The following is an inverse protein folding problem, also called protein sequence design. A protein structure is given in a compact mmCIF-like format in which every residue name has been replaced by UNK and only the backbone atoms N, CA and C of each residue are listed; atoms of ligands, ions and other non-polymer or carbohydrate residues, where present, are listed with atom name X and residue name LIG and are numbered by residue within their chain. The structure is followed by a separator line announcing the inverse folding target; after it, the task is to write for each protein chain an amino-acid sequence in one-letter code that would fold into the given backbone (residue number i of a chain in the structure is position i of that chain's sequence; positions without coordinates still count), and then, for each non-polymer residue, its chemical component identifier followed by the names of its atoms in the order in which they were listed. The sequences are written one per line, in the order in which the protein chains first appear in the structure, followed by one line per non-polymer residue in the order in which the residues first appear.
data_IF_726117796011
#
_entry.id   IF_726117796011
#
_cell.length_a   1.000
_cell.length_b   1.000
_cell.length_c   1.000
_cell.angle_alpha   90.00
_cell.angle_beta   90.00
_cell.angle_gamma   90.00
#
_symmetry.space_group_name_H-M   'P 1'
#
loop_
_entity.id
_entity.type
_entity.pdbx_description
1 polymer ?
#
# COMPACT_ATOMS: atom_id res chain seq x y z
N UNK A 1 -9.18 -28.22 -31.21
CA UNK A 1 -9.73 -28.29 -30.41
C UNK A 1 -10.96 -26.85 -29.68
N UNK A 2 -10.16 -25.50 -29.41
CA UNK A 2 -10.70 -24.42 -29.05
C UNK A 2 -11.64 -23.57 -30.49
N UNK A 3 -11.04 -24.20 -31.54
CA UNK A 3 -11.79 -23.61 -32.81
C UNK A 3 -12.97 -24.07 -32.76
N UNK A 4 -12.96 -25.53 -32.74
CA UNK A 4 -14.17 -26.58 -32.88
C UNK A 4 -15.31 -26.26 -31.80
N UNK A 5 -15.00 -26.33 -30.53
CA UNK A 5 -15.84 -25.46 -29.05
C UNK A 5 -16.19 -24.32 -29.13
N UNK A 6 -15.31 -23.26 -30.32
CA UNK A 6 -16.09 -21.77 -30.79
C UNK A 6 -17.25 -22.36 -32.22
N UNK A 7 -17.03 -23.19 -32.66
CA UNK A 7 -18.27 -23.90 -33.69
C UNK A 7 -18.97 -24.52 -33.67
N UNK A 8 -18.94 -25.44 -32.31
CA UNK A 8 -20.29 -26.51 -31.75
C UNK A 8 -20.78 -25.01 -30.53
N UNK A 9 -20.38 -23.98 -30.31
CA UNK A 9 -21.24 -23.08 -29.13
C UNK A 9 -20.89 -23.47 -27.78
N UNK A 10 -20.53 -24.34 -27.72
CA UNK A 10 -19.99 -24.71 -26.14
C UNK A 10 -18.79 -24.01 -25.19
N UNK A 11 -19.47 -23.06 -24.63
CA UNK A 11 -19.23 -22.03 -23.85
C UNK A 11 -18.14 -22.98 -22.38
N UNK A 12 -18.93 -23.98 -22.32
CA UNK A 12 -18.77 -24.52 -20.87
C UNK A 12 -17.44 -25.76 -20.97
N UNK A 13 -17.51 -26.57 -22.35
CA UNK A 13 -16.35 -27.30 -22.78
C UNK A 13 -14.87 -26.07 -23.02
N UNK A 14 -15.78 -25.03 -23.60
CA UNK A 14 -14.24 -23.85 -24.15
C UNK A 14 -13.68 -23.51 -22.37
N UNK A 15 -14.45 -23.05 -21.61
CA UNK A 15 -13.81 -22.44 -20.17
C UNK A 15 -12.74 -23.79 -19.81
N UNK A 16 -13.32 -25.03 -19.47
CA UNK A 16 -13.09 -26.39 -18.59
C UNK A 16 -11.45 -26.74 -19.25
N UNK A 17 -11.91 -26.95 -21.07
CA UNK A 17 -10.50 -26.72 -21.84
C UNK A 17 -9.25 -25.61 -21.58
N UNK A 18 -10.16 -24.86 -21.03
CA UNK A 18 -8.90 -23.43 -21.23
C UNK A 18 -8.28 -23.40 -19.44
N UNK A 19 -9.47 -23.30 -18.55
CA UNK A 19 -8.44 -23.91 -17.31
C UNK A 19 -7.67 -25.27 -17.42
N UNK A 20 -7.84 -26.30 -18.57
CA UNK A 20 -7.05 -27.41 -18.22
C UNK A 20 -5.79 -27.29 -19.24
N UNK A 21 -5.77 -26.40 -19.75
CA UNK A 21 -4.81 -26.49 -20.76
C UNK A 21 -4.30 -24.78 -21.79
N UNK A 22 -2.93 -24.30 -20.47
CA UNK A 22 -2.20 -23.16 -20.97
C UNK A 22 -1.64 -23.28 -22.12
N UNK A 23 -1.34 -23.80 -22.79
CA UNK A 23 -0.62 -23.79 -23.95
C UNK A 23 -1.22 -23.41 -25.52
N UNK A 24 -1.78 -22.67 -25.45
CA UNK A 24 -2.27 -21.94 -26.93
C UNK A 24 -1.96 -20.66 -26.99
N UNK A 25 -2.16 -20.09 -27.74
CA UNK A 25 -2.01 -18.01 -27.90
C UNK A 25 -3.38 -17.77 -27.04
N UNK A 26 -3.29 -17.11 -26.32
CA UNK A 26 -4.13 -16.79 -25.20
C UNK A 26 -4.99 -15.47 -26.07
N UNK A 27 -3.95 -14.59 -26.83
CA UNK A 27 -4.14 -12.98 -27.16
C UNK A 27 -4.67 -13.57 -28.47
N UNK A 28 -4.64 -14.41 -29.49
CA UNK A 28 -5.33 -14.45 -31.00
C UNK A 28 -6.60 -15.53 -30.27
N UNK A 29 -6.74 -16.36 -29.84
CA UNK A 29 -8.33 -16.71 -28.89
C UNK A 29 -9.06 -15.61 -28.77
N UNK A 30 -8.38 -14.54 -27.68
CA UNK A 30 -9.45 -13.44 -27.15
C UNK A 30 -9.88 -12.85 -28.38
N UNK A 31 -8.70 -12.51 -29.16
CA UNK A 31 -9.35 -11.43 -30.18
C UNK A 31 -10.70 -12.07 -31.28
N UNK A 32 -10.51 -13.54 -31.37
CA UNK A 32 -11.19 -14.21 -32.19
C UNK A 32 -13.06 -14.21 -31.71
N UNK A 33 -12.88 -14.50 -29.89
CA UNK A 33 -14.31 -14.02 -29.01
C UNK A 33 -14.67 -13.44 -28.75
N UNK A 34 -13.89 -12.17 -28.98
CA UNK A 34 -14.46 -10.75 -28.99
C UNK A 34 -15.78 -10.16 -30.10
N UNK A 35 -15.59 -11.18 -31.12
CA UNK A 35 -16.29 -10.90 -32.47
C UNK A 35 -17.33 -11.83 -32.28
N UNK A 36 -17.53 -12.84 -31.56
CA UNK A 36 -18.51 -13.46 -31.59
C UNK A 36 -19.90 -12.89 -30.57
N UNK A 37 -20.92 -13.14 -31.15
CA UNK A 37 -22.24 -12.57 -31.25
C UNK A 37 -22.91 -13.19 -29.44
N UNK A 38 -22.43 -14.07 -29.09
CA UNK A 38 -22.30 -14.71 -28.12
C UNK A 38 -21.89 -14.29 -27.01
N UNK A 39 -22.66 -13.49 -25.85
CA UNK A 39 -22.02 -12.27 -24.30
C UNK A 39 -21.18 -13.79 -23.73
N UNK A 40 -21.38 -14.95 -23.17
CA UNK A 40 -20.35 -15.74 -22.85
C UNK A 40 -19.42 -16.00 -23.24
N UNK A 41 -19.11 -16.06 -24.61
CA UNK A 41 -18.07 -15.96 -25.56
C UNK A 41 -17.12 -14.84 -25.49
N UNK A 42 -17.67 -13.75 -25.51
CA UNK A 42 -16.75 -12.20 -24.77
C UNK A 42 -16.50 -12.24 -23.36
N UNK A 43 -17.35 -12.93 -22.88
CA UNK A 43 -17.11 -13.14 -21.09
C UNK A 43 -16.01 -13.87 -21.02
N UNK A 44 -15.47 -15.03 -21.91
CA UNK A 44 -14.42 -15.90 -21.71
C UNK A 44 -13.10 -15.10 -22.05
N UNK A 45 -13.57 -14.14 -23.34
CA UNK A 45 -12.31 -13.46 -23.96
C UNK A 45 -11.68 -12.46 -22.83
N UNK A 46 -12.74 -12.02 -22.05
CA UNK A 46 -12.03 -10.76 -21.24
C UNK A 46 -11.38 -11.89 -19.84
N UNK A 47 -12.00 -12.66 -19.63
CA UNK A 47 -11.31 -13.51 -18.75
C UNK A 47 -9.78 -13.86 -19.27
N UNK A 48 -9.70 -14.51 -20.79
CA UNK A 48 -8.28 -14.20 -21.21
C UNK A 48 -7.74 -13.64 -21.37
N UNK A 49 -8.17 -12.23 -20.85
CA UNK A 49 -7.25 -11.16 -21.21
C UNK A 49 -6.89 -10.59 -20.04
N UNK A 50 -7.93 -10.98 -18.65
CA UNK A 50 -6.92 -11.35 -17.84
C UNK A 50 -5.56 -12.16 -16.99
N UNK A 51 -5.81 -13.13 -17.81
CA UNK A 51 -4.87 -14.38 -17.50
C UNK A 51 -3.49 -13.62 -17.76
N UNK A 52 -3.82 -12.97 -18.67
CA UNK A 52 -2.45 -12.40 -19.18
C UNK A 52 -2.12 -10.91 -19.13
N UNK A 53 -2.39 -11.10 -17.97
CA UNK A 53 -1.96 -9.23 -17.13
C UNK A 53 -2.87 -8.30 -17.91
N UNK A 54 -3.56 -8.02 -19.19
CA UNK A 54 -3.91 -6.87 -20.48
C UNK A 54 -5.10 -6.66 -19.26
N UNK A 55 -5.32 -6.10 -18.43
CA UNK A 55 -6.39 -5.65 -17.72
C UNK A 55 -7.42 -4.82 -18.61
N UNK A 56 -6.69 -3.65 -19.08
CA UNK A 56 -7.23 -2.14 -20.02
C UNK A 56 -8.06 -3.01 -20.86
N UNK A 57 -7.75 -3.95 -21.93
CA UNK A 57 -8.32 -5.03 -22.76
C UNK A 57 -9.98 -5.57 -22.26
N UNK A 58 -9.58 -5.90 -21.28
CA UNK A 58 -10.69 -6.74 -20.40
C UNK A 58 -11.72 -5.84 -20.03
N UNK A 59 -11.29 -4.79 -19.35
CA UNK A 59 -12.18 -4.04 -18.37
C UNK A 59 -12.87 -3.10 -19.85
N UNK A 60 -12.74 -3.01 -20.70
CA UNK A 60 -12.79 -2.29 -22.26
C UNK A 60 -13.83 -2.73 -22.64
N UNK A 61 -13.82 -4.17 -22.50
CA UNK A 61 -14.54 -5.51 -23.49
C UNK A 61 -15.58 -5.54 -22.49
N UNK A 62 -15.61 -5.53 -21.23
CA UNK A 62 -16.87 -5.63 -20.09
C UNK A 62 -17.54 -4.16 -20.54
N UNK A 63 -16.65 -3.11 -20.51
CA UNK A 63 -17.51 -1.87 -20.72
C UNK A 63 -18.65 -2.45 -21.78
N UNK A 64 -18.22 -2.58 -23.36
CA UNK A 64 -18.76 -2.98 -24.50
C UNK A 64 -20.30 -4.00 -23.92
N UNK A 65 -19.95 -4.98 -23.27
CA UNK A 65 -20.94 -6.19 -23.02
C UNK A 65 -21.95 -5.48 -21.53
N UNK A 66 -20.99 -4.85 -20.81
CA UNK A 66 -22.35 -4.11 -19.75
C UNK A 66 -22.23 -5.02 -18.65
N UNK A 67 -21.02 -5.87 -18.55
CA UNK A 67 -20.95 -6.88 -17.65
C UNK A 67 -20.34 -6.17 -16.42
N UNK A 68 -21.36 -5.30 -15.64
CA UNK A 68 -20.77 -4.81 -14.37
C UNK A 68 -19.86 -5.47 -13.58
N UNK A 69 -20.80 -6.86 -12.98
CA UNK A 69 -20.24 -7.63 -11.67
C UNK A 69 -18.45 -7.79 -12.34
N UNK A 70 -17.87 -8.32 -13.78
CA UNK A 70 -16.86 -8.92 -13.89
C UNK A 70 -16.09 -7.34 -14.73
N UNK A 71 -16.47 -6.32 -14.33
CA UNK A 71 -15.53 -5.40 -14.74
C UNK A 71 -15.07 -4.99 -13.18
N UNK A 72 -15.95 -4.71 -12.26
CA UNK A 72 -15.38 -4.22 -10.60
C UNK A 72 -14.45 -5.25 -10.25
N UNK A 73 -14.61 -6.68 -10.17
CA UNK A 73 -13.81 -7.75 -9.95
C UNK A 73 -12.61 -7.83 -10.42
N UNK A 74 -12.29 -7.41 -12.09
CA UNK A 74 -11.04 -7.12 -13.18
C UNK A 74 -10.31 -5.76 -12.01
N UNK A 75 -11.19 -4.52 -12.18
CA UNK A 75 -10.63 -3.80 -12.06
C UNK A 75 -10.01 -3.93 -10.18
N UNK A 76 -10.76 -4.42 -9.39
CA UNK A 76 -9.72 -4.70 -7.98
C UNK A 76 -8.92 -5.89 -8.30
N UNK A 77 -9.01 -6.70 -8.91
CA UNK A 77 -7.30 -7.67 -9.07
C UNK A 77 -6.57 -6.95 -9.62
N UNK A 78 -6.94 -6.06 -10.77
CA UNK A 78 -5.46 -5.38 -11.53
C UNK A 78 -4.95 -4.44 -10.98
N UNK A 79 -5.52 -4.16 -9.39
CA UNK A 79 -4.54 -2.98 -8.37
C UNK A 79 -4.12 -1.68 -9.29
N UNK A 80 -4.61 -1.10 -10.47
CA UNK A 80 -4.31 -0.62 -11.16
C UNK A 80 -5.03 1.03 -10.48
N UNK A 81 -4.92 1.84 -9.78
CA UNK A 81 -5.68 3.00 -9.75
C UNK A 81 -6.27 3.79 -10.93
N UNK A 82 -5.57 3.97 -11.96
CA UNK A 82 -6.16 4.48 -13.22
C UNK A 82 -7.37 4.28 -13.81
N UNK A 83 -7.05 2.39 -13.85
CA UNK A 83 -8.26 1.66 -14.67
C UNK A 83 -9.52 1.77 -14.08
N UNK A 84 -10.08 1.81 -12.66
CA UNK A 84 -10.53 1.90 -11.54
C UNK A 84 -11.39 3.30 -11.24
N UNK A 85 -10.24 4.52 -11.66
CA UNK A 85 -11.11 5.73 -11.70
C UNK A 85 -11.86 5.91 -13.24
N UNK A 86 -11.24 5.32 -14.49
CA UNK A 86 -11.68 5.39 -15.29
C UNK A 86 -12.90 4.47 -15.57
N UNK A 87 -12.73 3.21 -14.74
CA UNK A 87 -14.31 2.58 -14.76
C UNK A 87 -15.24 2.83 -13.84
N UNK A 88 -14.87 4.42 -13.19
CA UNK A 88 -16.09 4.94 -12.28
C UNK A 88 -16.80 6.01 -13.06
N UNK A 89 -15.80 6.55 -13.85
CA UNK A 89 -16.08 7.68 -14.25
C UNK A 89 -17.42 7.19 -15.53
N UNK A 90 -16.74 6.11 -16.46
CA UNK A 90 -17.98 5.72 -17.44
C UNK A 90 -19.33 4.92 -16.60
N UNK A 91 -18.75 4.62 -15.35
CA UNK A 91 -20.64 3.96 -14.68
C UNK A 91 -20.97 5.64 -14.49
N UNK A 92 -20.28 7.15 -14.27
CA UNK A 92 -21.35 8.01 -13.69
C UNK A 92 -21.87 8.91 -15.24
N UNK A 93 -20.95 8.80 -16.10
CA UNK A 93 -21.89 9.08 -17.20
C UNK A 93 -22.97 8.08 -17.68
N UNK A 94 -22.96 7.25 -17.60
CA UNK A 94 -24.10 5.94 -17.90
C UNK A 94 -25.08 5.98 -17.42
N UNK A 95 -24.89 6.93 -15.86
CA UNK A 95 -25.91 6.93 -14.75
C UNK A 95 -26.36 6.00 -13.90
N UNK A 96 -25.54 4.55 -13.92
CA UNK A 96 -26.07 3.71 -12.80
C UNK A 96 -25.35 3.75 -11.61
N UNK A 97 -26.25 4.76 -10.71
CA UNK A 97 -26.19 5.20 -9.45
C UNK A 97 -25.77 3.10 -8.34
N UNK A 98 -26.26 2.61 -8.82
CA UNK A 98 -26.26 0.81 -7.97
C UNK A 98 -24.60 0.63 -8.29
N UNK A 99 -24.59 1.08 -9.68
CA UNK A 99 -23.05 0.01 -9.95
C UNK A 99 -21.61 1.01 -9.02
N UNK A 100 -21.98 2.00 -9.54
CA UNK A 100 -21.06 3.09 -8.41
C UNK A 100 -21.32 2.46 -7.52
N UNK A 101 -22.03 3.04 -6.68
CA UNK A 101 -21.66 1.83 -5.10
C UNK A 101 -21.11 1.28 -4.84
N UNK A 102 -21.70 -0.19 -5.58
CA UNK A 102 -20.85 -1.54 -5.65
C UNK A 102 -19.25 -1.24 -5.85
N UNK A 103 -19.00 -0.76 -7.12
CA UNK A 103 -17.27 0.13 -7.53
C UNK A 103 -16.87 0.56 -6.29
N UNK A 104 -17.46 1.42 -5.36
CA UNK A 104 -17.10 1.88 -4.40
C UNK A 104 -16.71 0.97 -3.25
N UNK A 105 -17.15 0.08 -2.78
CA UNK A 105 -16.81 -1.34 -2.22
C UNK A 105 -15.61 -2.55 -2.86
N UNK A 106 -15.95 -2.80 -3.68
CA UNK A 106 -14.76 -3.77 -4.61
C UNK A 106 -13.67 -2.98 -4.47
N UNK A 107 -13.45 -1.87 -4.65
CA UNK A 107 -12.50 -1.46 -4.93
C UNK A 107 -11.69 -0.12 -3.51
N UNK A 108 -12.09 -0.85 -2.61
CA UNK A 108 -11.85 0.46 -1.17
C UNK A 108 -10.52 0.44 -1.41
N UNK A 109 -9.25 -0.41 -1.33
CA UNK A 109 -7.76 0.12 -1.38
C UNK A 109 -7.39 0.79 -2.37
N UNK A 110 -8.07 0.70 -3.03
CA UNK A 110 -7.14 1.73 -4.37
C UNK A 110 -7.96 3.07 -4.72
N UNK A 111 -8.97 3.42 -4.53
CA UNK A 111 -9.54 4.54 -4.81
C UNK A 111 -8.86 5.80 -3.87
N UNK A 112 -8.96 6.84 -4.26
CA UNK A 112 -8.96 7.98 -3.45
C UNK A 112 -9.99 8.24 -3.14
N UNK A 113 -9.98 8.77 -1.97
CA UNK A 113 -11.49 9.29 -1.32
C UNK A 113 -11.51 11.14 -1.91
N UNK A 114 -10.70 11.57 -2.33
CA UNK A 114 -10.81 12.81 -2.77
C UNK A 114 -11.04 13.29 -4.18
N UNK A 115 -11.10 12.41 -5.15
CA UNK A 115 -11.29 12.02 -6.78
C UNK A 115 -12.98 11.13 -6.43
N UNK A 116 -13.07 10.36 -6.11
CA UNK A 116 -14.41 9.46 -5.83
C UNK A 116 -15.83 10.83 -4.77
N UNK A 117 -14.90 11.82 -3.89
CA UNK A 117 -15.95 12.82 -3.61
C UNK A 117 -16.42 13.96 -4.68
N UNK A 118 -15.22 14.44 -5.56
CA UNK A 118 -15.29 15.22 -6.71
C UNK A 118 -16.01 14.71 -7.46
N UNK A 119 -16.30 13.23 -8.24
CA UNK A 119 -16.81 12.88 -8.83
C UNK A 119 -18.65 12.51 -7.90
N UNK A 120 -18.55 12.42 -7.22
CA UNK A 120 -20.13 12.07 -6.67
C UNK A 120 -20.52 13.01 -6.41
N UNK A 121 -19.97 14.52 -5.92
CA UNK A 121 -20.58 15.69 -6.09
C UNK A 121 -20.83 16.29 -7.36
N UNK A 122 -20.48 16.20 -8.39
CA UNK A 122 -20.54 16.80 -10.01
C UNK A 122 -22.20 16.26 -10.30
N UNK A 123 -22.00 14.42 -9.96
CA UNK A 123 -22.60 13.84 -10.34
C UNK A 123 -24.35 14.00 -9.60
N UNK A 124 -24.39 14.97 -8.67
CA UNK A 124 -25.46 14.60 -7.30
C UNK A 124 -25.98 13.47 -6.93
N UNK A 125 -24.78 12.48 -6.59
CA UNK A 125 -24.99 11.09 -6.05
C UNK A 125 -24.69 10.88 -4.74
N UNK A 126 -24.42 12.19 -4.12
CA UNK A 126 -23.55 11.67 -3.10
C UNK A 126 -24.23 10.69 -1.66
N UNK A 127 -25.19 10.92 -1.95
CA UNK A 127 -26.40 9.63 -0.88
C UNK A 127 -25.33 8.37 -0.72
N UNK A 128 -25.58 8.18 -2.56
CA UNK A 128 -24.51 6.68 -2.56
C UNK A 128 -23.15 6.29 -1.81
N UNK A 129 -22.28 7.96 -2.18
CA UNK A 129 -21.10 7.44 -1.43
C UNK A 129 -20.96 8.15 -0.38
N UNK A 130 -21.95 8.14 0.80
CA UNK A 130 -21.91 8.66 2.35
C UNK A 130 -21.49 7.40 3.12
N UNK A 131 -22.13 6.13 2.72
CA UNK A 131 -22.05 4.69 3.49
C UNK A 131 -20.06 4.78 3.52
N UNK A 132 -19.45 4.89 2.19
CA UNK A 132 -18.12 4.78 1.90
C UNK A 132 -17.23 5.19 2.71
N UNK A 133 -17.73 6.82 2.61
CA UNK A 133 -17.41 8.22 3.48
C UNK A 133 -16.69 7.93 5.02
N UNK A 134 -18.12 7.52 5.71
CA UNK A 134 -18.07 7.06 6.62
C UNK A 134 -17.21 6.13 7.40
N UNK A 135 -17.53 4.84 6.25
CA UNK A 135 -15.75 3.87 6.66
C UNK A 135 -14.62 4.09 6.41
N UNK A 136 -14.47 4.95 5.43
CA UNK A 136 -12.78 5.66 5.19
C UNK A 136 -12.60 6.55 6.76
N UNK A 137 -13.31 7.89 7.07
CA UNK A 137 -13.16 8.91 8.24
C UNK A 137 -12.62 7.78 9.30
N UNK A 138 -13.78 6.85 9.45
CA UNK A 138 -13.65 6.05 10.72
C UNK A 138 -12.06 5.94 10.57
N UNK A 139 -11.84 4.95 9.49
CA UNK A 139 -10.47 4.34 9.44
C UNK A 139 -9.50 4.88 9.99
N UNK A 140 -9.88 6.03 8.69
CA UNK A 140 -8.37 6.61 8.95
C UNK A 140 -8.33 7.52 10.62
N UNK A 141 -9.26 7.87 11.33
CA UNK A 141 -9.46 8.34 12.81
C UNK A 141 -8.90 7.10 13.72
N UNK A 142 -9.23 6.09 13.48
CA UNK A 142 -8.75 4.92 14.21
C UNK A 142 -7.34 4.39 13.79
N UNK A 143 -6.68 5.23 12.48
CA UNK A 143 -5.14 4.76 13.03
C UNK A 143 -4.36 5.80 13.16
N UNK A 144 -5.02 7.07 13.36
CA UNK A 144 -4.40 8.14 13.76
C UNK A 144 -4.31 8.04 15.16
N UNK A 145 -5.35 7.88 16.07
CA UNK A 145 -5.74 7.46 17.18
C UNK A 145 -4.76 6.00 17.83
N UNK A 146 -4.69 5.39 17.13
CA UNK A 146 -3.33 4.08 17.23
C UNK A 146 -2.23 4.75 16.84
N UNK A 147 -2.02 5.38 15.91
CA UNK A 147 -0.15 6.29 15.88
C UNK A 147 -0.34 7.26 16.94
N UNK A 148 -1.24 7.92 17.45
CA UNK A 148 -1.24 8.92 18.42
C UNK A 148 -0.64 8.53 19.88
N UNK A 149 -1.02 7.09 20.27
CA UNK A 149 -1.22 6.43 21.17
C UNK A 149 -0.05 5.72 20.98
N UNK A 150 0.71 5.37 20.22
CA UNK A 150 1.79 4.75 20.04
C UNK A 150 3.19 5.39 20.33
N UNK A 151 2.86 7.03 19.75
CA UNK A 151 3.81 7.91 19.62
C UNK A 151 3.83 8.31 21.14
N UNK A 152 2.71 8.48 21.78
CA UNK A 152 3.21 8.73 23.14
C UNK A 152 3.31 7.87 24.26
N UNK A 153 3.11 6.42 24.21
CA UNK A 153 4.10 5.38 24.32
C UNK A 153 4.96 5.51 23.96
N UNK A 154 5.66 5.70 23.27
CA UNK A 154 7.27 6.15 23.00
C UNK A 154 7.79 6.94 23.35
N UNK A 155 7.10 8.13 23.30
CA UNK A 155 7.34 9.52 23.85
C UNK A 155 7.74 9.27 25.41
N UNK A 156 6.36 8.13 26.20
CA UNK A 156 6.36 7.67 27.39
C UNK A 156 8.10 7.06 28.18
N UNK A 157 8.29 5.95 27.37
CA UNK A 157 9.23 4.86 27.30
C UNK A 157 10.59 5.69 26.91
N UNK A 158 10.67 6.51 25.55
CA UNK A 158 12.08 8.14 26.25
C UNK A 158 12.09 8.71 27.21
N UNK A 159 10.90 9.32 27.97
CA UNK A 159 11.38 10.16 29.01
C UNK A 159 11.29 8.84 30.06
N UNK A 160 11.02 7.71 30.41
CA UNK A 160 11.62 7.25 31.48
C UNK A 160 13.01 6.40 31.12
N UNK A 161 13.37 6.53 30.13
CA UNK A 161 15.16 6.24 29.83
C UNK A 161 15.54 7.51 30.23
N UNK A 162 15.55 8.97 30.44
CA UNK A 162 15.69 9.74 30.15
C UNK A 162 16.18 10.21 31.85
N UNK A 163 14.63 10.01 31.93
CA UNK A 163 14.49 10.04 33.81
C UNK A 163 15.47 8.70 34.66
N UNK A 164 15.79 7.61 33.82
CA UNK A 164 16.68 6.91 34.75
C UNK A 164 18.10 7.97 34.98
N UNK A 165 18.29 7.89 36.43
CA UNK A 165 19.00 8.67 36.71
C UNK A 165 20.64 7.49 36.30
N UNK A 166 21.72 8.12 35.80
CA UNK A 166 23.45 7.68 36.48
C UNK A 166 23.18 7.86 38.03
N UNK A 167 22.27 7.18 38.93
CA UNK A 167 23.10 7.05 40.09
C UNK A 167 22.38 5.42 40.83
N UNK A 168 23.63 4.92 40.59
CA UNK A 168 23.96 3.87 40.79
C UNK A 168 25.40 4.00 41.36
N UNK A 169 24.46 4.85 42.19
CA UNK A 169 25.53 5.44 43.72
C UNK A 169 24.72 5.61 45.03
N UNK A 170 24.46 5.41 46.03
CA UNK A 170 25.55 4.61 47.28
C UNK A 170 24.27 3.77 48.37
N UNK A 171 24.72 3.42 49.12
CA UNK A 171 24.30 3.36 50.36
C UNK A 171 25.72 4.12 51.41
N UNK A 172 25.78 5.59 51.61
CA UNK A 172 26.75 5.63 52.63
C UNK A 172 26.33 5.41 54.03
N UNK A 173 27.46 4.99 54.85
CA UNK A 173 27.24 5.31 55.91
C UNK A 173 28.44 4.09 56.87
N UNK A 174 29.60 4.75 56.72
CA UNK A 174 29.99 3.89 58.41
C UNK A 174 31.54 4.49 58.06
N UNK A 175 32.11 5.68 59.09
CA UNK A 175 32.80 6.37 59.57
C UNK A 175 33.38 5.33 61.40
N UNK A 176 34.01 4.56 61.27
CA UNK A 176 34.87 4.09 62.34
C UNK A 176 35.98 3.16 62.88
N UNK A 177 37.32 3.60 62.96
CA UNK A 177 38.33 3.16 63.31
C UNK A 177 39.10 2.19 62.17
N UNK A 178 40.25 2.32 61.89
CA UNK A 178 41.05 1.47 61.24
C UNK A 178 41.53 0.01 61.65
N UNK A 179 41.86 -1.24 61.32
CA UNK A 179 43.31 -1.50 61.72
C UNK A 179 43.94 -1.08 60.15
N UNK A 180 45.16 -0.54 60.29
CA UNK A 180 46.33 -0.89 59.61
C UNK A 180 47.46 -1.34 60.13
N UNK A 181 47.44 -2.31 60.59
CA UNK A 181 49.21 -2.67 60.68
C UNK A 181 49.62 -3.90 59.86
N UNK A 182 51.22 -3.63 59.50
CA UNK A 182 52.20 -4.23 59.17
C UNK A 182 52.53 -4.47 57.68
N UNK A 183 53.03 -4.03 57.06
CA UNK A 183 54.42 -4.29 56.70
C UNK A 183 54.22 -4.69 54.41
N UNK A 184 55.10 -4.04 53.87
CA UNK A 184 55.90 -2.99 53.17
C UNK A 184 56.24 -3.91 51.78
N UNK A 185 56.55 -2.36 50.38
CA UNK A 185 56.80 -2.28 49.18
C UNK A 185 57.59 -4.04 48.69
N UNK A 186 57.56 -3.90 47.35
CA UNK A 186 58.03 -2.92 46.14
C UNK A 186 57.30 -3.14 44.81
N UNK A 187 57.40 -2.57 44.00
CA UNK A 187 58.32 -1.78 43.10
C UNK A 187 58.04 -1.29 42.02
N UNK A 188 58.49 0.04 41.43
CA UNK A 188 57.97 1.22 40.54
C UNK A 188 58.91 0.14 39.42
N UNK A 189 58.59 0.44 37.95
CA UNK A 189 58.38 1.38 37.49
C UNK A 189 57.36 1.70 36.09
N UNK A 190 57.05 3.43 35.94
CA UNK A 190 56.92 3.71 34.32
C UNK A 190 57.36 3.40 33.83
N UNK A 191 57.10 3.37 32.17
CA UNK A 191 56.57 4.86 31.65
C UNK A 191 56.05 4.73 30.66
N UNK A 192 54.95 5.96 30.55
CA UNK A 192 54.71 6.67 28.96
C UNK A 192 54.46 6.00 27.43
N UNK A 193 53.55 7.23 26.96
CA UNK A 193 52.27 6.92 26.31
C UNK A 193 53.64 7.10 24.67
N UNK A 194 53.18 7.18 23.47
CA UNK A 194 52.74 7.89 22.27
C UNK A 194 51.44 7.33 20.96
N UNK A 195 50.80 8.22 20.62
CA UNK A 195 50.58 8.37 19.13
C UNK A 195 49.76 7.48 18.44
N UNK A 196 49.08 8.32 17.61
CA UNK A 196 48.51 8.10 16.31
C UNK A 196 47.13 8.18 15.59
N UNK A 197 46.81 9.03 15.16
CA UNK A 197 45.75 9.05 14.22
C UNK A 197 46.18 8.77 12.69
N UNK A 198 44.92 8.88 11.89
CA UNK A 198 45.19 10.43 10.72
C UNK A 198 43.24 10.24 10.73
N UNK A 199 42.66 11.16 10.33
CA UNK A 199 43.01 12.48 9.57
C UNK A 199 42.51 12.05 8.52
N UNK A 200 40.97 12.67 8.10
CA UNK A 200 40.60 13.14 7.08
C UNK A 200 41.15 13.75 5.76
N UNK A 201 40.65 13.73 4.73
CA UNK A 201 39.72 15.08 4.76
C UNK A 201 38.62 14.89 3.54
N UNK A 202 37.59 15.43 3.21
CA UNK A 202 37.13 16.85 3.63
C UNK A 202 37.16 17.56 1.95
N UNK A 203 35.57 18.08 1.74
CA UNK A 203 35.35 18.90 0.67
C UNK A 203 34.15 19.33 1.10
N UNK A 204 33.96 20.76 1.32
CA UNK A 204 34.66 21.82 1.75
C UNK A 204 33.21 23.29 0.77
N UNK A 205 32.80 24.09 1.68
CA UNK A 205 32.44 25.21 1.27
C UNK A 205 30.87 25.29 1.44
N UNK A 206 30.18 26.27 1.62
CA UNK A 206 30.66 27.34 2.40
C UNK A 206 29.71 28.37 3.07
N UNK A 207 30.37 29.24 3.64
CA UNK A 207 29.57 30.12 5.44
C UNK A 207 28.51 31.13 4.71
N UNK A 208 27.81 31.14 5.88
CA UNK A 208 26.64 32.24 5.58
C UNK A 208 26.56 34.17 5.86
N UNK A 209 25.78 34.86 5.21
CA UNK A 209 25.34 36.10 5.63
C UNK A 209 23.85 36.54 4.55
N UNK A 210 22.81 36.99 5.06
CA UNK A 210 22.47 38.23 5.12
C UNK A 210 21.02 38.33 5.86
N UNK A 211 20.95 39.15 7.20
CA UNK A 211 19.35 39.53 7.10
C UNK A 211 19.32 40.61 6.48
N UNK A 212 17.35 40.65 6.53
CA UNK A 212 16.96 42.37 6.78
C UNK A 212 15.23 42.42 6.88
N UNK A 213 15.16 42.84 8.17
CA UNK A 213 13.79 43.37 8.56
C UNK A 213 13.33 44.29 7.82
N UNK A 214 11.71 43.44 7.26
CA UNK A 214 10.49 44.88 7.79
C UNK A 214 9.32 43.78 7.93
#
# INVERSE_FOLDING_TARGET
LNNLLIEEEDYQGLQASIDGYENFDNIMLAQRLEKHELIEFRRIAAYLYKGNNRWKQSVDLCKKDKLFKDAMCYASESRDTGIAEDLIAWFLENQYHECFAASLFQCYDLLRPDVILELAWRHNIMDFAMPYMIQVVREYISKVDKLEQAENVRSEEEQKAEERPIVFAEPQLMLTAGPSNMMPPPQAPSPQPPYGGPAYPGMGGGVPTYGYSM
#
